data_IF_011087830835
#
_entry.id   IF_011087830835
#
_cell.length_a   1.000
_cell.length_b   1.000
_cell.length_c   1.000
_cell.angle_alpha   90.00
_cell.angle_beta   90.00
_cell.angle_gamma   90.00
#
_symmetry.space_group_name_H-M   'P 1'
#
loop_
_entity.id
_entity.type
_entity.pdbx_description
1 polymer ?
#
# COMPACT_ATOMS: atom_id res chain seq x y z
N UNK A 1 -38.85 -13.76 -15.79
CA UNK A 1 -37.78 -14.46 -15.20
C UNK A 1 -37.67 -13.89 -13.51
N UNK A 2 -37.92 -14.62 -12.59
CA UNK A 2 -38.00 -14.29 -10.80
C UNK A 2 -36.72 -13.30 -10.89
N UNK A 3 -36.38 -12.57 -10.38
CA UNK A 3 -35.14 -12.07 -9.68
C UNK A 3 -34.62 -13.05 -8.69
N UNK A 4 -33.71 -13.26 -9.07
CA UNK A 4 -33.21 -14.41 -8.03
C UNK A 4 -32.94 -14.03 -6.56
N UNK A 5 -33.57 -14.63 -5.78
CA UNK A 5 -34.12 -14.19 -4.32
C UNK A 5 -33.00 -14.81 -3.40
N UNK A 6 -31.67 -14.70 -4.01
CA UNK A 6 -30.72 -15.09 -3.33
C UNK A 6 -30.24 -14.39 -2.44
N UNK A 7 -30.55 -13.93 -0.83
CA UNK A 7 -30.16 -12.88 -0.18
C UNK A 7 -28.93 -12.51 0.04
N UNK A 8 -27.76 -13.44 -0.25
CA UNK A 8 -26.10 -13.42 -0.31
C UNK A 8 -25.38 -12.98 -1.96
N UNK A 9 -26.09 -12.99 -2.88
CA UNK A 9 -25.73 -12.35 -4.52
C UNK A 9 -25.28 -11.50 -4.39
N UNK A 10 -25.69 -10.12 -3.93
CA UNK A 10 -24.89 -9.08 -4.15
C UNK A 10 -23.69 -8.59 -3.01
N UNK A 11 -23.63 -9.78 -1.97
CA UNK A 11 -22.23 -9.91 -1.59
C UNK A 11 -21.09 -10.75 -2.51
N UNK A 12 -22.14 -11.49 -3.23
CA UNK A 12 -20.72 -11.93 -3.98
C UNK A 12 -20.48 -11.40 -5.15
N UNK A 13 -20.76 -10.11 -5.72
CA UNK A 13 -21.14 -9.41 -6.51
C UNK A 13 -19.69 -8.41 -6.37
N UNK A 14 -20.08 -7.96 -5.27
CA UNK A 14 -19.13 -6.94 -4.21
C UNK A 14 -17.90 -7.09 -4.19
N UNK A 15 -17.56 -9.06 -3.75
CA UNK A 15 -16.55 -9.52 -3.32
C UNK A 15 -15.65 -9.87 -4.86
N UNK A 16 -16.33 -10.20 -6.12
CA UNK A 16 -15.80 -10.50 -6.91
C UNK A 16 -15.28 -9.35 -7.05
N UNK A 17 -15.60 -8.04 -7.52
CA UNK A 17 -15.51 -6.82 -7.86
C UNK A 17 -14.90 -6.11 -7.44
N UNK A 18 -14.27 -6.37 -6.17
CA UNK A 18 -13.70 -5.66 -5.00
C UNK A 18 -12.08 -6.19 -5.40
N UNK A 19 -12.29 -8.01 -5.27
CA UNK A 19 -11.04 -8.79 -5.63
C UNK A 19 -10.30 -8.21 -6.66
N UNK A 20 -10.90 -8.28 -8.02
CA UNK A 20 -10.32 -7.99 -9.43
C UNK A 20 -9.57 -6.51 -9.32
N UNK A 21 -10.38 -5.86 -8.20
CA UNK A 21 -9.54 -4.31 -8.24
C UNK A 21 -8.03 -4.65 -7.21
N UNK A 22 -8.67 -5.17 -5.92
CA UNK A 22 -7.14 -5.36 -4.88
C UNK A 22 -5.79 -6.26 -6.37
N UNK A 23 -6.87 -7.25 -6.70
CA UNK A 23 -5.49 -7.66 -7.43
C UNK A 23 -5.02 -7.21 -8.29
N UNK A 24 -5.39 -5.85 -9.38
CA UNK A 24 -5.42 -5.54 -10.19
C UNK A 24 -4.28 -4.09 -9.82
N UNK A 25 -4.46 -3.47 -8.31
CA UNK A 25 -3.89 -3.11 -7.63
C UNK A 25 -2.03 -3.34 -7.07
N UNK A 26 -2.13 -4.77 -6.68
CA UNK A 26 -1.27 -5.70 -6.15
C UNK A 26 -0.32 -6.02 -7.51
N UNK A 27 -0.71 -6.66 -8.64
CA UNK A 27 0.10 -6.56 -9.60
C UNK A 27 0.82 -6.15 -10.42
N UNK A 28 0.12 -4.71 -10.29
CA UNK A 28 0.03 -3.79 -11.73
C UNK A 28 0.97 -2.59 -10.92
N UNK A 29 0.10 -2.12 -9.41
CA UNK A 29 0.96 -0.92 -8.70
C UNK A 29 1.74 -1.58 -7.96
N UNK A 30 1.54 -2.29 -6.75
CA UNK A 30 2.24 -2.57 -5.68
C UNK A 30 3.78 -3.40 -5.96
N UNK A 31 3.41 -4.31 -7.01
CA UNK A 31 4.85 -5.12 -7.33
C UNK A 31 6.10 -3.60 -8.32
N UNK A 32 5.48 -2.84 -8.26
CA UNK A 32 6.56 -1.68 -9.10
C UNK A 32 7.05 -0.88 -8.10
N UNK A 33 5.72 -0.29 -6.94
CA UNK A 33 6.00 0.15 -5.73
C UNK A 33 7.31 -0.55 -5.21
N UNK A 34 7.50 -1.42 -4.68
CA UNK A 34 7.99 -2.53 -4.46
C UNK A 34 9.52 -2.50 -5.30
N UNK A 35 9.29 -2.96 -6.11
CA UNK A 35 10.85 -2.82 -7.08
C UNK A 35 11.26 -1.29 -6.90
N UNK A 36 10.51 -0.43 -7.34
CA UNK A 36 11.06 1.03 -7.39
C UNK A 36 11.99 1.12 -6.20
N UNK A 37 11.49 0.91 -4.85
CA UNK A 37 11.67 1.52 -3.71
C UNK A 37 13.24 0.56 -3.10
N UNK A 38 13.15 -0.68 -3.74
CA UNK A 38 14.51 -1.74 -3.21
C UNK A 38 15.90 -1.34 -3.48
N UNK A 39 15.67 -0.53 -4.05
CA UNK A 39 17.00 0.48 -4.15
C UNK A 39 17.61 1.18 -3.36
N UNK A 40 16.25 1.55 -2.18
CA UNK A 40 16.96 2.49 -0.96
C UNK A 40 17.89 1.64 -0.22
N UNK A 41 17.91 0.41 0.02
CA UNK A 41 18.45 -0.01 1.16
C UNK A 41 20.07 0.31 1.01
N UNK A 42 20.00 0.11 -0.32
CA UNK A 42 21.46 0.66 -0.68
C UNK A 42 21.91 1.88 -0.66
N UNK A 43 20.93 2.64 -1.26
CA UNK A 43 21.19 4.54 -0.99
C UNK A 43 21.56 4.91 0.81
N UNK A 44 20.74 3.80 1.21
CA UNK A 44 20.73 4.17 3.03
C UNK A 44 22.06 3.85 3.42
N UNK A 45 22.51 3.12 3.12
CA UNK A 45 24.08 2.23 3.27
C UNK A 45 24.89 3.08 2.75
N UNK A 46 25.33 3.82 1.82
CA UNK A 46 26.39 4.78 1.24
C UNK A 46 26.08 5.81 1.95
N UNK A 47 24.67 6.45 2.24
CA UNK A 47 24.43 7.42 3.24
C UNK A 47 25.06 7.29 4.59
N UNK A 48 24.74 6.29 5.28
CA UNK A 48 25.39 6.37 6.87
C UNK A 48 26.56 5.79 7.14
N UNK A 49 27.53 5.29 5.66
CA UNK A 49 29.02 5.02 5.57
C UNK A 49 29.54 6.43 5.08
N UNK A 50 28.90 7.77 4.50
CA UNK A 50 29.65 8.85 4.36
C UNK A 50 29.03 9.91 5.61
N UNK A 51 27.80 9.35 6.01
CA UNK A 51 27.13 9.87 7.20
C UNK A 51 28.14 11.67 7.90
N UNK A 52 29.51 11.41 8.40
CA UNK A 52 29.62 12.31 8.78
C UNK A 52 30.13 13.64 7.83
N UNK A 53 30.70 12.88 6.62
CA UNK A 53 31.29 13.93 5.62
C UNK A 53 29.74 14.52 4.91
N UNK A 54 29.19 13.69 4.89
CA UNK A 54 27.55 14.75 4.55
C UNK A 54 27.43 15.41 5.41
N UNK A 55 27.19 15.25 6.65
CA UNK A 55 26.88 16.20 8.06
C UNK A 55 27.35 17.49 7.99
N UNK A 56 28.87 17.39 7.20
CA UNK A 56 29.56 18.71 7.17
C UNK A 56 28.66 19.56 5.95
N UNK A 57 28.51 19.01 5.30
CA UNK A 57 28.26 19.71 4.19
C UNK A 57 26.70 20.21 3.94
N UNK A 58 25.74 18.93 4.39
CA UNK A 58 24.19 19.41 4.43
C UNK A 58 23.67 19.21 5.35
N UNK A 59 24.37 19.62 6.83
CA UNK A 59 24.35 19.43 8.07
C UNK A 59 22.92 18.24 8.87
N UNK A 60 23.68 17.85 9.65
CA UNK A 60 23.40 16.75 10.79
C UNK A 60 21.53 16.11 10.55
N UNK A 61 20.89 17.37 10.76
CA UNK A 61 19.58 17.17 10.71
C UNK A 61 19.38 16.49 9.72
N UNK A 62 19.49 17.24 8.24
CA UNK A 62 19.40 16.69 7.06
C UNK A 62 19.90 14.79 7.20
N UNK A 63 20.66 14.71 7.48
CA UNK A 63 20.78 13.21 7.31
C UNK A 63 20.48 12.39 8.27
N UNK A 64 19.85 12.93 9.66
CA UNK A 64 19.08 12.22 10.51
C UNK A 64 17.96 11.92 9.95
N UNK A 65 16.97 12.79 9.49
CA UNK A 65 15.81 13.02 8.79
C UNK A 65 15.85 11.99 7.52
N UNK A 66 17.11 12.32 6.74
CA UNK A 66 16.80 11.42 5.44
C UNK A 66 17.31 9.77 5.93
N UNK A 67 17.55 9.16 6.66
CA UNK A 67 18.35 8.02 7.15
C UNK A 67 17.00 7.81 8.35
N UNK A 68 16.04 8.52 8.38
CA UNK A 68 14.78 8.03 9.28
C UNK A 68 13.73 7.66 8.28
N UNK A 69 13.60 8.35 7.30
CA UNK A 69 12.58 8.59 6.41
C UNK A 69 12.90 7.29 5.86
N UNK A 70 13.73 7.08 4.81
CA UNK A 70 13.91 5.76 4.21
C UNK A 70 14.00 4.59 5.08
N UNK A 71 14.12 4.26 6.43
CA UNK A 71 14.12 2.97 7.00
C UNK A 71 12.44 3.00 7.51
N UNK A 72 11.46 4.05 7.65
CA UNK A 72 10.44 4.02 7.66
C UNK A 72 9.72 3.89 6.65
N UNK A 73 10.14 4.47 5.23
CA UNK A 73 9.56 3.74 4.23
C UNK A 73 9.75 2.41 3.70
N UNK A 74 10.85 1.99 4.24
CA UNK A 74 11.29 -0.08 3.93
C UNK A 74 10.67 -0.59 5.04
N UNK A 75 10.20 -0.22 6.10
CA UNK A 75 9.01 -0.86 7.10
C UNK A 75 7.94 -0.86 6.39
N UNK A 76 7.65 -0.21 5.65
CA UNK A 76 6.31 -0.21 5.33
C UNK A 76 6.28 -1.55 4.19
N UNK A 77 6.95 -1.58 2.79
CA UNK A 77 6.86 -2.70 2.21
C UNK A 77 6.35 -3.63 2.92
N UNK A 78 7.44 -4.58 3.76
CA UNK A 78 6.76 -5.79 4.09
C UNK A 78 5.32 -6.22 4.49
N UNK A 79 4.88 -5.15 5.35
CA UNK A 79 3.61 -5.06 6.12
C UNK A 79 2.21 -4.78 5.00
N UNK A 80 2.26 -4.30 3.93
CA UNK A 80 1.61 -3.62 2.65
C UNK A 80 1.57 -5.02 2.38
N UNK A 81 3.06 -6.00 1.72
CA UNK A 81 2.73 -6.92 0.77
C UNK A 81 1.68 -8.07 1.58
N UNK A 82 2.07 -8.63 2.76
CA UNK A 82 1.66 -9.72 3.56
C UNK A 82 -0.25 -8.61 3.70
N UNK A 83 -0.33 -7.89 3.93
CA UNK A 83 -1.99 -7.52 3.92
C UNK A 83 -2.46 -8.17 2.75
N UNK A 84 -2.09 -7.38 1.60
CA UNK A 84 -2.49 -7.44 0.31
C UNK A 84 -2.43 -9.03 -0.27
N UNK A 85 -1.78 -10.01 0.66
CA UNK A 85 -1.59 -11.42 -0.02
C UNK A 85 -2.89 -11.54 0.81
N UNK A 86 -2.76 -11.28 2.10
CA UNK A 86 -3.95 -12.11 3.21
C UNK A 86 -5.51 -11.37 2.42
N UNK A 87 -5.81 -10.49 2.67
CA UNK A 87 -6.63 -9.78 2.05
C UNK A 87 -7.55 -10.34 0.41
N UNK A 88 -6.37 -10.73 -0.59
CA UNK A 88 -6.55 -12.01 -1.44
C UNK A 88 -7.45 -13.62 -1.05
N UNK A 89 -6.33 -13.94 -0.16
CA UNK A 89 -6.52 -14.95 0.24
C UNK A 89 -8.62 -14.89 1.11
N UNK A 90 -8.52 -14.11 2.02
CA UNK A 90 -9.68 -13.73 2.55
C UNK A 90 -11.13 -13.87 1.29
N UNK A 91 -10.75 -12.79 0.59
CA UNK A 91 -12.03 -12.47 -0.73
C UNK A 91 -11.87 -13.85 -1.39
N UNK A 92 -10.71 -14.47 -2.06
CA UNK A 92 -11.13 -16.05 -2.34
C UNK A 92 -11.87 -17.30 -1.37
N UNK A 93 -11.42 -17.23 0.26
CA UNK A 93 -12.21 -17.92 1.40
C UNK A 93 -13.83 -17.67 1.09
N UNK A 94 -14.29 -15.96 0.98
CA UNK A 94 -15.39 -15.78 0.86
C UNK A 94 -16.32 -16.16 0.07
N UNK A 95 -15.50 -16.27 -1.54
CA UNK A 95 -16.33 -16.48 -3.03
C UNK A 95 -16.39 -18.35 -2.59
N UNK A 96 -15.49 -19.03 -1.95
CA UNK A 96 -15.50 -20.52 -1.70
C UNK A 96 -16.56 -20.80 -0.92
N UNK A 97 -17.26 -20.20 0.04
CA UNK A 97 -17.57 -20.19 1.02
C UNK A 97 -19.20 -20.27 0.60
N UNK A 98 -19.25 -18.90 -0.22
CA UNK A 98 -20.61 -18.62 -0.68
C UNK A 98 -21.09 -19.77 -1.58
N UNK A 99 -20.30 -20.14 -3.07
CA UNK A 99 -20.57 -21.45 -3.68
C UNK A 99 -20.46 -22.63 -3.54
N UNK A 100 -20.00 -23.00 -2.14
CA UNK A 100 -19.98 -24.43 -2.21
C UNK A 100 -21.41 -25.18 -1.10
N UNK A 101 -22.04 -23.81 0.06
CA UNK A 101 -22.96 -24.06 0.86
C UNK A 101 -24.29 -23.99 0.55
N UNK A 102 -25.04 -24.91 0.65
CA UNK A 102 -26.17 -24.89 0.62
C UNK A 102 -26.94 -24.47 1.43
N UNK A 103 -26.59 -24.37 2.78
CA UNK A 103 -27.73 -23.55 4.16
C UNK A 103 -26.77 -22.30 3.76
N UNK A 104 -28.22 -21.46 3.54
CA UNK A 104 -27.90 -20.11 3.24
C UNK A 104 -27.46 -19.53 4.90
N UNK A 105 -28.03 -19.88 6.00
CA UNK A 105 -28.05 -19.29 7.09
C UNK A 105 -26.88 -19.32 7.82
N UNK A 106 -25.80 -20.67 7.43
CA UNK A 106 -24.62 -20.96 7.92
C UNK A 106 -23.70 -19.79 7.14
N UNK A 107 -24.10 -19.58 5.54
CA UNK A 107 -23.51 -18.63 5.05
C UNK A 107 -23.58 -17.20 5.45
N UNK A 108 -24.98 -16.73 5.99
CA UNK A 108 -25.29 -15.10 6.31
C UNK A 108 -24.60 -15.30 7.71
N UNK A 109 -24.27 -16.36 8.56
CA UNK A 109 -23.55 -16.35 9.74
C UNK A 109 -21.84 -15.64 9.62
N UNK A 110 -21.49 -16.78 8.63
CA UNK A 110 -19.97 -16.43 8.15
C UNK A 110 -19.78 -15.31 7.63
N UNK A 111 -20.65 -15.03 7.00
CA UNK A 111 -20.54 -13.35 5.93
C UNK A 111 -20.36 -12.09 6.96
N UNK A 112 -21.25 -12.32 8.08
CA UNK A 112 -21.13 -11.31 8.99
C UNK A 112 -19.81 -10.86 9.60
N UNK A 113 -19.44 -12.20 9.72
CA UNK A 113 -17.73 -12.03 10.72
C UNK A 113 -16.75 -11.96 9.66
N UNK A 114 -16.89 -12.34 8.43
CA UNK A 114 -15.65 -12.56 7.64
C UNK A 114 -15.30 -11.57 6.65
N UNK A 115 -16.80 -10.86 6.42
CA UNK A 115 -17.00 -9.43 5.62
C UNK A 115 -16.00 -8.58 6.57
N UNK A 116 -16.52 -8.25 7.35
CA UNK A 116 -16.08 -7.21 8.62
C UNK A 116 -14.32 -7.43 8.49
N UNK A 117 -13.68 -8.51 8.82
CA UNK A 117 -12.73 -9.04 8.76
C UNK A 117 -11.65 -7.95 7.50
N UNK A 118 -12.66 -9.19 6.38
CA UNK A 118 -12.29 -7.97 5.06
C UNK A 118 -12.25 -7.00 4.81
N UNK A 119 -13.11 -6.16 5.45
CA UNK A 119 -13.33 -4.65 5.26
C UNK A 119 -11.84 -4.16 6.22
N UNK A 120 -12.10 -4.63 7.45
CA UNK A 120 -10.83 -4.07 8.23
C UNK A 120 -9.34 -3.95 7.73
N UNK A 121 -9.29 -5.60 7.36
CA UNK A 121 -7.94 -5.64 6.43
C UNK A 121 -7.72 -4.96 5.40
N UNK A 122 -8.19 -4.37 4.59
CA UNK A 122 -8.56 -3.56 3.75
C UNK A 122 -8.09 -2.06 3.84
N UNK A 123 -8.65 -1.43 5.01
CA UNK A 123 -8.80 -0.09 5.78
C UNK A 123 -7.36 -0.02 6.03
N UNK A 124 -6.80 -1.39 6.77
CA UNK A 124 -5.44 -1.27 7.31
C UNK A 124 -4.71 -0.85 6.13
N UNK A 125 -4.66 -1.63 4.60
CA UNK A 125 -3.67 -1.49 4.18
C UNK A 125 -3.94 -0.17 3.24
N UNK A 126 -4.90 0.80 3.21
CA UNK A 126 -4.91 2.06 2.70
C UNK A 126 -4.75 3.24 3.37
N UNK A 127 -4.79 3.26 5.07
CA UNK A 127 -3.97 3.66 5.59
C UNK A 127 -2.50 3.42 5.38
N UNK A 128 -1.95 2.44 5.62
CA UNK A 128 -0.37 1.84 5.33
C UNK A 128 -0.14 2.89 4.08
N UNK A 129 -0.61 2.57 2.74
CA UNK A 129 -0.09 3.06 1.51
C UNK A 129 -0.33 4.64 2.02
N UNK A 130 -1.30 5.25 2.95
CA UNK A 130 -1.12 6.78 2.68
C UNK A 130 -0.03 7.21 3.53
N UNK A 131 0.26 6.68 4.94
CA UNK A 131 1.07 6.76 5.42
C UNK A 131 2.38 6.57 4.57
N UNK A 132 2.80 5.91 3.64
CA UNK A 132 4.15 5.72 2.83
C UNK A 132 4.20 6.35 1.94
N UNK A 133 2.77 6.91 1.64
CA UNK A 133 2.99 8.04 0.49
C UNK A 133 2.88 9.35 1.32
N UNK A 134 3.29 9.48 2.38
CA UNK A 134 3.52 11.03 2.83
C UNK A 134 4.94 11.03 3.56
N UNK A 135 5.28 9.35 3.46
CA UNK A 135 6.79 9.64 4.09
C UNK A 135 7.53 9.82 2.85
N UNK A 136 7.17 8.89 1.67
CA UNK A 136 8.12 9.63 0.34
C UNK A 136 8.01 11.23 -0.40
N UNK A 137 7.02 11.39 0.61
CA UNK A 137 6.95 13.01 -0.05
C UNK A 137 7.88 13.62 0.88
N UNK A 138 8.12 13.43 2.50
CA UNK A 138 9.34 14.11 3.36
C UNK A 138 10.62 13.77 2.71
N UNK A 139 10.84 11.88 1.80
CA UNK A 139 12.04 11.69 1.19
C UNK A 139 12.02 12.90 0.24
N UNK A 140 11.44 13.30 -0.86
CA UNK A 140 11.66 13.88 -1.95
C UNK A 140 12.28 15.33 -1.78
N UNK A 141 11.38 16.01 -0.23
CA UNK A 141 11.92 17.15 0.00
C UNK A 141 13.28 16.77 0.89
N UNK A 142 13.58 15.90 1.50
CA UNK A 142 15.28 16.20 2.11
C UNK A 142 16.10 15.67 0.64
N UNK A 143 15.51 15.05 0.14
CA UNK A 143 16.37 14.70 -1.19
C UNK A 143 16.78 16.08 -2.18
N UNK A 144 15.97 16.97 -2.38
CA UNK A 144 16.11 18.34 -3.04
C UNK A 144 17.06 18.82 -2.21
N UNK A 145 16.92 18.96 -1.10
CA UNK A 145 18.49 19.77 -0.09
C UNK A 145 19.51 19.25 -0.47
N UNK A 146 19.81 17.82 -1.03
CA UNK A 146 20.95 17.37 -1.14
C UNK A 146 21.58 17.44 -2.11
N UNK A 147 20.14 18.05 -3.33
CA UNK A 147 20.28 18.15 -4.83
C UNK A 147 21.20 19.45 -5.36
N UNK A 148 20.81 20.53 -4.44
CA UNK A 148 21.45 21.74 -4.19
C UNK A 148 22.80 21.89 -3.99
N UNK A 149 23.36 20.94 -3.48
CA UNK A 149 24.96 20.83 -3.03
C UNK A 149 25.41 19.87 -3.93
N UNK A 150 24.68 19.08 -5.20
CA UNK A 150 25.09 18.09 -6.15
C UNK A 150 26.23 18.07 -6.78
N UNK A 151 26.81 19.54 -6.69
CA UNK A 151 28.29 19.12 -7.98
C UNK A 151 29.47 19.24 -6.97
N UNK A 152 29.22 19.55 -5.40
CA UNK A 152 30.14 19.34 -4.25
C UNK A 152 30.02 17.83 -3.76
N UNK A 153 28.71 17.80 -3.26
CA UNK A 153 28.73 16.09 -3.76
C UNK A 153 29.03 14.87 -4.67
N UNK A 154 28.97 14.96 -6.15
CA UNK A 154 29.43 14.53 -6.54
C UNK A 154 30.99 14.42 -7.14
N UNK A 155 31.32 15.51 -6.42
CA UNK A 155 32.97 15.31 -6.61
C UNK A 155 33.52 14.65 -5.25
N UNK A 156 32.81 14.59 -4.41
CA UNK A 156 33.30 14.34 -3.13
C UNK A 156 32.71 12.52 -3.02
N UNK A 157 31.82 11.97 -4.02
CA UNK A 157 31.69 11.11 -3.47
C UNK A 157 30.66 10.75 -5.16
N UNK A 158 31.69 9.84 -5.52
CA UNK A 158 31.05 8.90 -6.61
C UNK A 158 30.38 8.05 -7.02
N UNK A 159 29.44 7.58 -5.88
CA UNK A 159 28.12 7.53 -6.04
C UNK A 159 27.01 8.15 -6.21
N UNK A 160 27.09 9.49 -5.96
CA UNK A 160 26.61 10.19 -5.88
C UNK A 160 25.39 10.35 -6.96
N UNK A 161 25.91 10.31 -7.76
CA UNK A 161 25.15 10.31 -9.43
C UNK A 161 23.76 9.53 -9.07
N UNK A 162 23.49 8.41 -8.63
CA UNK A 162 22.70 7.59 -8.37
C UNK A 162 21.38 8.25 -7.08
N UNK A 163 21.71 9.07 -6.55
CA UNK A 163 21.09 9.98 -5.92
C UNK A 163 19.42 10.56 -6.95
N UNK A 164 19.91 10.87 -8.21
CA UNK A 164 18.83 11.52 -9.05
C UNK A 164 18.00 10.81 -9.69
N UNK A 165 18.85 9.22 -10.07
CA UNK A 165 17.85 8.06 -9.89
C UNK A 165 17.06 7.59 -8.73
N UNK A 166 17.30 8.04 -7.33
CA UNK A 166 16.08 7.52 -6.72
C UNK A 166 15.46 8.49 -6.69
N UNK A 167 16.05 10.09 -6.44
CA UNK A 167 14.72 10.86 -6.75
C UNK A 167 13.71 10.60 -7.91
N UNK A 168 14.32 10.50 -8.86
CA UNK A 168 13.08 10.07 -9.85
C UNK A 168 12.39 8.55 -9.75
N UNK A 169 12.91 7.55 -8.49
CA UNK A 169 12.35 6.24 -8.64
C UNK A 169 11.29 6.86 -7.50
N UNK A 170 11.61 7.33 -6.68
CA UNK A 170 10.56 7.95 -5.66
C UNK A 170 9.43 8.84 -6.22
N UNK A 171 9.76 9.94 -7.41
CA UNK A 171 8.89 11.09 -7.66
C UNK A 171 7.70 9.69 -8.69
N UNK A 172 8.30 8.97 -8.93
CA UNK A 172 7.67 7.70 -9.80
C UNK A 172 6.34 6.85 -8.83
N UNK A 173 6.71 6.36 -8.00
CA UNK A 173 6.39 6.06 -6.47
C UNK A 173 5.35 6.62 -6.69
N UNK A 174 5.61 7.63 -5.77
CA UNK A 174 4.51 8.94 -5.14
C UNK A 174 3.52 8.77 -6.69
N UNK A 175 3.78 9.56 -7.64
CA UNK A 175 2.57 9.63 -8.78
C UNK A 175 1.84 8.04 -8.73
N UNK A 176 2.19 6.87 -9.08
CA UNK A 176 1.58 5.81 -8.99
C UNK A 176 0.79 5.70 -7.96
N UNK A 177 1.39 5.91 -6.56
CA UNK A 177 0.88 5.76 -5.62
C UNK A 177 -0.38 6.69 -5.01
N UNK A 178 -0.24 8.25 -5.76
CA UNK A 178 -1.31 9.26 -5.42
C UNK A 178 -2.45 8.78 -6.89
N UNK A 179 -2.66 8.12 -7.67
CA UNK A 179 -3.44 7.95 -8.74
C UNK A 179 -4.03 6.89 -8.12
N UNK A 180 -3.45 5.42 -7.28
CA UNK A 180 -4.34 4.37 -7.22
C UNK A 180 -4.84 5.06 -5.97
N UNK A 181 -4.69 6.10 -4.85
CA UNK A 181 -5.00 6.27 -3.86
C UNK A 181 -6.48 6.37 -3.68
N UNK A 182 -6.69 7.58 -4.65
CA UNK A 182 -8.28 8.05 -5.61
C UNK A 182 -9.20 6.97 -5.48
N UNK A 183 -8.44 5.64 -6.13
CA UNK A 183 -9.52 4.44 -6.34
C UNK A 183 -9.86 3.56 -5.05
N UNK A 184 -8.52 3.47 -3.97
CA UNK A 184 -8.60 2.91 -2.62
C UNK A 184 -9.53 3.31 -2.06
N UNK A 185 -9.06 4.98 -1.50
CA UNK A 185 -10.15 5.53 -0.84
C UNK A 185 -12.06 5.45 -1.22
N UNK A 186 -12.31 5.37 -2.57
CA UNK A 186 -13.48 5.43 -3.07
C UNK A 186 -13.62 3.88 -2.90
N UNK A 187 -13.10 2.86 -3.05
CA UNK A 187 -13.37 1.36 -2.97
C UNK A 187 -13.63 0.93 -1.11
N UNK A 188 -13.09 1.85 -0.50
CA UNK A 188 -12.95 1.64 0.97
C UNK A 188 -14.38 2.03 1.50
N UNK A 189 -14.53 3.39 0.87
CA UNK A 189 -16.36 4.08 1.37
C UNK A 189 -17.16 2.81 0.63
N UNK A 190 -17.13 1.92 -0.42
CA UNK A 190 -17.88 0.44 -0.87
C UNK A 190 -17.99 -0.34 -0.22
N UNK A 191 -16.62 -0.84 0.65
CA UNK A 191 -16.74 -1.89 1.65
C UNK A 191 -17.17 -1.61 2.67
N UNK A 192 -16.89 -0.42 3.79
CA UNK A 192 -17.70 -0.16 4.51
C UNK A 192 -19.53 0.26 4.25
N UNK A 193 -19.55 0.28 3.21
CA UNK A 193 -21.08 -0.16 2.99
C UNK A 193 -21.24 -0.70 3.13
N UNK A 194 -20.64 -2.03 2.12
CA UNK A 194 -21.06 -3.50 2.23
C UNK A 194 -21.02 -4.36 3.50
N UNK A 195 -20.16 -3.96 4.73
CA UNK A 195 -20.45 -4.47 6.20
C UNK A 195 -21.51 -3.80 6.39
N UNK A 196 -22.20 -3.12 6.44
CA UNK A 196 -23.61 -2.13 6.97
C UNK A 196 -24.47 -3.24 6.30
N UNK A 197 -24.67 -3.50 5.18
CA UNK A 197 -25.80 -4.51 4.28
C UNK A 197 -25.18 -5.67 4.60
N UNK A 198 -24.24 -6.32 4.68
CA UNK A 198 -24.43 -7.71 5.28
C UNK A 198 -24.71 -7.89 6.80
N UNK A 199 -24.45 -6.64 7.18
CA UNK A 199 -25.03 -6.50 8.82
C UNK A 199 -26.44 -7.02 8.97
N UNK A 200 -27.76 -6.18 7.90
CA UNK A 200 -28.31 -6.04 7.83
C UNK A 200 -29.03 -7.30 7.59
N UNK A 201 -28.61 -8.32 7.17
CA UNK A 201 -28.98 -9.37 6.59
C UNK A 201 -29.83 -10.10 7.79
N UNK A 202 -31.15 -10.59 7.60
CA UNK A 202 -31.88 -11.87 8.29
C UNK A 202 -31.37 -12.68 8.32
N UNK A 203 -31.39 -13.58 9.43
CA UNK A 203 -31.09 -14.80 9.45
C UNK A 203 -32.44 -16.12 9.40
N UNK A 204 -32.88 -16.18 8.58
CA UNK A 204 -33.98 -17.13 8.65
C UNK A 204 -34.36 -17.78 9.82
#
# INVERSE_FOLDING_TARGET
>A
MAPSNDPVKFVEEAIVEHQKRVLNFYKSVWKRVKSYLTPLQKFLKNVLSAAKDLAQTVGKKVISQLTDTIRAILNFLSPIEKLLKDIIQLGKRILATIRKKADKNEVIRFLKTVVRKYVETFTKIVGLITDLWKELGILDAVLAVFNKFRLVLSMAFGWFDQVTGVLTAIGKVRKQLQKAMKSLLKERKEALRLVKDVAKLKVP
#
